data_IF_369739538393
#
_entry.id   IF_369739538393
#
_cell.length_a   1.000
_cell.length_b   1.000
_cell.length_c   1.000
_cell.angle_alpha   90.00
_cell.angle_beta   90.00
_cell.angle_gamma   90.00
#
_symmetry.space_group_name_H-M   'P 1'
#
loop_
_entity.id
_entity.type
_entity.pdbx_description
1 polymer ?
#
# COMPACT_ATOMS: atom_id res chain seq x y z
N UNK A 1 -1.98 13.12 -2.27
CA UNK A 1 -0.74 14.37 -3.34
C UNK A 1 -1.27 14.49 -4.75
N UNK A 2 -0.67 15.45 -5.20
CA UNK A 2 -1.40 15.65 -6.75
C UNK A 2 -1.23 14.96 -7.92
N UNK A 3 -1.02 13.69 -7.40
CA UNK A 3 -0.76 12.35 -8.71
C UNK A 3 -1.57 12.44 -9.12
N UNK A 4 -1.38 12.11 -11.02
CA UNK A 4 -2.66 11.91 -11.61
C UNK A 4 -2.62 9.96 -11.84
N UNK A 5 -3.53 9.77 -12.44
CA UNK A 5 -3.57 8.19 -12.30
C UNK A 5 -2.02 7.79 -13.04
N UNK A 6 -1.44 8.26 -14.07
CA UNK A 6 -0.89 7.66 -14.99
C UNK A 6 0.54 7.94 -14.36
N UNK A 7 0.54 9.55 -13.52
CA UNK A 7 2.08 9.39 -12.89
C UNK A 7 1.71 8.25 -11.57
N UNK A 8 1.01 8.35 -10.96
CA UNK A 8 0.59 7.00 -9.89
C UNK A 8 1.02 5.93 -10.08
N UNK A 9 0.88 5.03 -11.53
CA UNK A 9 1.40 3.84 -11.89
C UNK A 9 2.99 4.31 -12.06
N UNK A 10 3.39 4.75 -13.23
CA UNK A 10 4.74 4.97 -12.59
C UNK A 10 5.58 4.73 -11.87
N UNK A 11 5.29 5.75 -10.86
CA UNK A 11 5.49 5.65 -9.39
C UNK A 11 5.45 4.40 -8.80
N UNK A 12 4.46 3.60 -8.86
CA UNK A 12 4.44 2.37 -8.25
C UNK A 12 5.57 0.79 -8.97
N UNK A 13 5.75 1.75 -10.55
CA UNK A 13 6.58 0.48 -11.41
C UNK A 13 8.06 0.74 -10.87
N UNK A 14 8.29 2.08 -10.56
CA UNK A 14 9.61 2.66 -9.87
C UNK A 14 9.78 2.00 -8.56
N UNK A 15 9.29 2.13 -7.79
CA UNK A 15 9.08 1.52 -6.25
C UNK A 15 9.69 0.27 -6.51
N UNK A 16 8.64 -1.13 -7.44
CA UNK A 16 8.42 -2.33 -7.67
C UNK A 16 10.19 -2.53 -8.28
N UNK A 17 10.87 -1.82 -8.99
CA UNK A 17 11.90 -1.72 -9.52
C UNK A 17 13.18 -1.27 -8.87
N UNK A 18 12.92 -0.98 -7.91
CA UNK A 18 14.04 -0.13 -6.74
C UNK A 18 14.71 -1.78 -5.79
N UNK A 19 13.03 -1.92 -5.28
CA UNK A 19 12.93 -3.40 -4.66
C UNK A 19 13.60 -4.69 -5.32
N UNK A 20 13.50 -4.64 -6.47
CA UNK A 20 13.67 -5.84 -7.55
C UNK A 20 15.14 -5.93 -7.46
N UNK A 21 16.04 -4.61 -7.58
CA UNK A 21 17.57 -4.39 -7.96
C UNK A 21 18.56 -4.13 -6.19
N UNK A 22 17.75 -4.09 -5.26
CA UNK A 22 18.43 -3.97 -3.58
C UNK A 22 16.89 -4.47 -2.69
N UNK A 23 17.86 -4.58 -1.47
CA UNK A 23 17.34 -5.30 -0.56
C UNK A 23 16.59 -4.17 0.32
N UNK A 24 16.63 -3.29 -0.51
CA UNK A 24 15.77 -2.12 0.28
C UNK A 24 14.21 -2.08 0.56
N UNK A 25 13.76 -2.19 1.82
CA UNK A 25 12.50 -1.81 2.15
C UNK A 25 11.51 -0.59 1.99
N UNK A 26 10.86 -0.31 1.10
CA UNK A 26 10.09 0.80 0.97
C UNK A 26 8.71 0.68 2.03
N UNK A 27 8.09 2.29 2.73
CA UNK A 27 6.71 1.78 3.49
C UNK A 27 6.66 3.60 2.83
N UNK A 28 5.19 3.08 2.07
CA UNK A 28 4.55 4.18 1.66
C UNK A 28 3.22 4.78 2.03
N UNK A 29 3.12 6.02 2.49
CA UNK A 29 1.48 6.43 3.16
C UNK A 29 1.05 6.89 2.11
N UNK A 30 -0.19 6.28 1.77
CA UNK A 30 -0.66 6.60 0.90
C UNK A 30 -2.46 6.73 1.35
N UNK A 31 -2.87 7.67 0.92
CA UNK A 31 -4.43 7.20 0.43
C UNK A 31 -4.84 7.11 -1.12
N UNK A 32 -4.15 6.70 -2.05
CA UNK A 32 -4.81 6.58 -3.24
C UNK A 32 -4.95 5.05 -3.44
N UNK A 33 -5.89 4.89 -3.92
CA UNK A 33 -6.38 3.18 -4.25
C UNK A 33 -5.59 2.57 -5.14
N UNK A 34 -5.12 3.09 -6.59
CA UNK A 34 -4.18 2.31 -6.99
C UNK A 34 -2.25 2.00 -6.47
N UNK A 35 -2.42 3.08 -6.05
CA UNK A 35 -0.83 2.85 -4.97
C UNK A 35 -1.61 1.96 -3.85
N UNK A 36 -2.55 1.82 -3.41
CA UNK A 36 -2.86 0.67 -2.16
C UNK A 36 -2.54 -0.55 -2.66
N UNK A 37 -3.50 -1.09 -3.91
CA UNK A 37 -3.55 -2.05 -5.18
C UNK A 37 -2.74 -2.37 -5.51
N UNK A 38 -1.46 -2.13 -5.29
CA UNK A 38 -0.16 -2.51 -5.50
C UNK A 38 1.19 -3.09 -4.91
N UNK A 39 0.66 -2.34 -3.29
CA UNK A 39 1.40 -3.09 -2.26
C UNK A 39 1.49 -4.44 -1.87
N UNK A 40 2.67 -4.88 -1.30
CA UNK A 40 2.55 -6.56 -0.73
C UNK A 40 1.57 -6.62 0.78
N UNK A 41 1.42 -5.38 1.24
CA UNK A 41 1.06 -5.24 2.60
C UNK A 41 0.45 -4.14 2.71
N UNK A 42 -0.98 -3.98 3.22
CA UNK A 42 -1.49 -2.90 3.85
C UNK A 42 -1.50 -2.47 5.24
N UNK A 43 -1.35 -1.46 6.16
CA UNK A 43 -1.58 -1.21 7.30
C UNK A 43 -2.34 0.01 7.32
N UNK A 44 -3.33 -0.11 7.78
CA UNK A 44 -4.77 1.01 7.94
C UNK A 44 -4.58 1.31 9.54
N UNK A 45 -4.33 2.90 9.21
CA UNK A 45 -4.74 3.29 10.62
C UNK A 45 -5.49 3.77 10.76
N UNK A 46 -6.40 3.81 12.24
CA UNK A 46 -7.51 4.04 12.76
C UNK A 46 -7.43 4.91 14.15
N UNK A 47 -8.35 5.93 14.37
CA UNK A 47 -8.31 6.42 15.88
C UNK A 47 -10.05 6.42 16.59
N UNK A 48 -9.76 4.99 16.67
CA UNK A 48 -11.44 4.83 17.33
C UNK A 48 -11.61 5.88 18.56
N UNK A 49 -10.55 6.50 19.31
CA UNK A 49 -10.66 7.53 20.50
C UNK A 49 -9.55 8.32 20.22
N UNK A 50 -10.14 9.73 20.23
CA UNK A 50 -9.40 10.76 20.07
C UNK A 50 -7.85 10.82 20.87
N UNK A 51 -7.01 10.68 20.04
CA UNK A 51 -5.86 11.10 20.00
C UNK A 51 -5.20 9.54 20.23
N UNK A 52 -5.89 8.39 20.07
CA UNK A 52 -5.37 7.39 20.36
C UNK A 52 -5.53 6.53 18.96
N UNK A 53 -4.37 6.38 18.34
CA UNK A 53 -4.15 5.62 17.20
C UNK A 53 -3.92 4.32 17.01
N UNK A 54 -4.45 3.12 16.68
CA UNK A 54 -4.80 2.06 16.32
C UNK A 54 -4.38 1.03 14.80
N UNK A 55 -3.74 0.20 14.95
CA UNK A 55 -3.43 -0.44 13.76
C UNK A 55 -3.86 -1.51 13.19
N UNK A 56 -4.46 -1.42 12.12
CA UNK A 56 -4.79 -2.70 11.23
C UNK A 56 -4.11 -3.17 10.30
N UNK A 57 -3.84 -4.44 10.19
CA UNK A 57 -3.10 -5.12 8.85
C UNK A 57 -4.07 -5.78 8.13
N UNK A 58 -3.86 -5.48 6.78
CA UNK A 58 -4.45 -6.12 5.87
C UNK A 58 -3.70 -7.31 4.70
N UNK A 59 -3.29 -8.02 4.99
CA UNK A 59 -2.48 -8.96 3.81
C UNK A 59 -3.07 -8.78 2.48
N UNK A 60 -3.22 -8.24 1.63
CA UNK A 60 -3.86 -8.30 0.20
C UNK A 60 -3.63 -9.66 -0.76
N UNK A 61 -2.51 -10.23 -0.35
CA UNK A 61 -2.30 -11.63 -1.11
C UNK A 61 -3.36 -12.09 -1.04
N UNK A 62 -3.51 -12.77 0.77
CA UNK A 62 -4.56 -13.42 1.48
C UNK A 62 -5.63 -13.33 0.70
N UNK A 63 -6.12 -11.65 1.41
CA UNK A 63 -7.25 -11.41 0.77
C UNK A 63 -7.92 -11.98 -0.88
N UNK A 64 -7.10 -11.48 -1.23
CA UNK A 64 -7.41 -12.87 -3.60
C UNK A 64 -7.74 -14.07 -2.80
N UNK A 65 -6.91 -14.43 -2.51
CA UNK A 65 -6.87 -15.82 -2.03
C UNK A 65 -8.74 -16.56 -1.47
N UNK A 66 -9.22 -15.51 -0.61
CA UNK A 66 -10.64 -15.45 0.15
C UNK A 66 -11.72 -15.35 -0.89
N UNK A 67 -11.35 -14.27 -1.86
CA UNK A 67 -12.35 -13.81 -2.70
C UNK A 67 -12.46 -14.72 -4.46
N UNK A 68 -11.50 -15.90 -4.09
CA UNK A 68 -11.47 -16.23 -5.51
C UNK A 68 -12.05 -17.65 -4.79
N UNK A 69 -12.33 -18.41 -3.90
CA UNK A 69 -12.42 -19.41 -3.34
C UNK A 69 -13.83 -19.34 -3.57
#
# INVERSE_FOLDING_TARGET
APLDDANVDRFCRMLHEMRSRTDTRFIVITHNPVTMSRMDRLYGVTMPERGMSQLVSVDLQQAEEIVTA
#
